data_IF_194617959154
#
_entry.id   IF_194617959154
#
_cell.length_a   1.000
_cell.length_b   1.000
_cell.length_c   1.000
_cell.angle_alpha   90.00
_cell.angle_beta   90.00
_cell.angle_gamma   90.00
#
_symmetry.space_group_name_H-M   'P 1'
#
loop_
_entity.id
_entity.type
_entity.pdbx_description
1 polymer ?
#
# COMPACT_ATOMS: atom_id res chain seq x y z
N UNK A 1 -4.19 12.87 25.67
CA UNK A 1 -3.94 11.69 25.61
C UNK A 1 -3.48 12.04 23.97
N UNK A 2 -2.43 12.08 23.47
CA UNK A 2 -1.92 12.33 21.85
C UNK A 2 -1.91 11.44 21.31
N UNK A 3 -2.65 10.62 21.08
CA UNK A 3 -3.23 9.47 19.99
C UNK A 3 -2.38 10.16 18.36
N UNK A 4 -1.26 9.26 17.98
CA UNK A 4 -1.16 9.56 16.72
C UNK A 4 -1.68 8.53 15.82
N UNK A 5 -2.19 8.59 14.60
CA UNK A 5 -2.44 7.44 14.21
C UNK A 5 -1.84 7.40 12.85
N UNK A 6 -1.19 5.85 12.36
CA UNK A 6 -0.86 5.78 10.70
C UNK A 6 -1.82 5.09 10.33
N UNK A 7 -2.07 5.53 9.08
CA UNK A 7 -3.29 4.50 8.54
C UNK A 7 -2.16 3.98 6.91
N UNK A 8 -2.58 2.92 7.22
CA UNK A 8 -1.67 2.29 5.75
C UNK A 8 -2.98 1.69 4.85
N UNK A 9 -2.88 2.15 3.52
CA UNK A 9 -3.87 1.96 2.99
C UNK A 9 -2.70 1.13 1.57
N UNK A 10 -3.85 0.28 0.92
CA UNK A 10 -2.91 -1.21 0.08
C UNK A 10 -3.79 -1.64 -0.54
N UNK A 11 -3.33 -1.82 -1.79
CA UNK A 11 -4.67 -2.28 -2.89
C UNK A 11 -5.03 -1.51 -3.52
N UNK A 12 -4.92 0.26 -3.38
CA UNK A 12 -5.39 0.98 -3.72
C UNK A 12 -6.09 0.42 -5.62
N UNK A 13 -4.92 0.12 -6.79
CA UNK A 13 -5.15 0.26 -7.69
C UNK A 13 -5.77 -1.29 -7.94
N UNK A 14 -6.12 -2.09 -7.42
CA UNK A 14 -6.89 -2.80 -7.73
C UNK A 14 -8.43 -2.90 -7.52
N UNK A 15 -8.78 -1.60 -6.96
CA UNK A 15 -10.33 -1.19 -6.98
C UNK A 15 -10.59 -1.12 -8.51
N UNK A 16 -12.39 -0.71 -8.12
CA UNK A 16 -12.77 -0.28 -9.49
C UNK A 16 -12.88 1.30 -9.62
N UNK A 17 -12.43 2.01 -10.39
CA UNK A 17 -12.35 3.13 -10.84
C UNK A 17 -13.31 4.18 -10.47
N UNK A 18 -14.71 4.00 -10.05
CA UNK A 18 -15.88 4.37 -8.85
C UNK A 18 -14.99 4.40 -7.69
N UNK A 19 -14.49 3.44 -7.05
CA UNK A 19 -14.13 3.45 -5.67
C UNK A 19 -13.06 3.55 -5.39
N UNK A 20 -11.81 3.61 -5.79
CA UNK A 20 -10.29 4.71 -6.12
C UNK A 20 -10.94 6.06 -6.03
N UNK A 21 -11.63 6.32 -7.17
CA UNK A 21 -11.94 7.73 -6.96
C UNK A 21 -12.22 7.71 -5.55
N UNK A 22 -13.64 7.14 -4.87
CA UNK A 22 -14.11 7.82 -3.55
C UNK A 22 -12.92 7.67 -2.48
N UNK A 23 -12.29 6.48 -2.08
CA UNK A 23 -10.93 6.35 -1.55
C UNK A 23 -10.15 7.48 -1.25
N UNK A 24 -9.36 8.07 -2.94
CA UNK A 24 -8.45 9.03 -2.94
C UNK A 24 -8.87 10.58 -2.70
N UNK A 25 -10.35 10.69 -2.77
CA UNK A 25 -11.43 11.53 -2.45
C UNK A 25 -11.41 11.73 -0.83
N UNK A 26 -11.41 10.49 -0.34
CA UNK A 26 -11.45 10.56 1.50
C UNK A 26 -10.58 11.01 1.95
N UNK A 27 -9.56 10.38 1.08
CA UNK A 27 -8.31 10.28 1.84
C UNK A 27 -7.78 12.17 1.90
N UNK A 28 -7.77 12.63 0.61
CA UNK A 28 -7.67 14.08 0.39
C UNK A 28 -8.53 14.93 1.77
N UNK A 29 -9.44 14.53 1.91
CA UNK A 29 -10.53 15.57 2.68
C UNK A 29 -10.37 15.17 4.37
N UNK A 30 -9.54 13.90 4.08
CA UNK A 30 -9.32 13.52 5.94
C UNK A 30 -7.78 14.06 6.20
N UNK A 31 -6.93 13.97 5.04
CA UNK A 31 -5.44 14.01 5.07
C UNK A 31 -5.14 15.54 6.11
N UNK A 32 -5.49 16.44 6.30
CA UNK A 32 -5.31 17.53 7.21
C UNK A 32 -5.41 17.33 8.65
N UNK A 33 -5.83 16.56 8.73
CA UNK A 33 -5.96 16.17 10.45
C UNK A 33 -5.00 15.98 11.12
N UNK A 34 -4.84 16.35 12.12
CA UNK A 34 -3.46 16.90 13.21
C UNK A 34 -3.47 15.22 13.46
N UNK A 35 -2.46 14.57 13.56
CA UNK A 35 -1.70 13.35 14.33
C UNK A 35 -2.13 12.06 12.90
N UNK A 36 -2.57 12.49 11.85
CA UNK A 36 -2.72 11.37 11.01
C UNK A 36 -2.18 11.67 10.60
N UNK A 37 -1.61 10.65 9.46
CA UNK A 37 -0.96 9.99 8.65
C UNK A 37 -1.15 8.99 7.55
N UNK A 38 -0.89 9.09 6.29
CA UNK A 38 -1.44 7.88 5.59
C UNK A 38 -0.10 7.74 4.47
N UNK A 39 0.14 6.78 4.13
CA UNK A 39 0.62 5.43 3.50
C UNK A 39 -0.25 5.06 2.64
N UNK A 40 0.19 5.17 0.81
CA UNK A 40 -0.38 4.63 0.11
C UNK A 40 0.20 4.20 -0.28
N UNK A 41 -0.06 2.58 -0.85
CA UNK A 41 0.38 1.90 -1.55
C UNK A 41 -0.34 1.45 -2.73
N UNK A 42 0.60 1.69 -3.85
CA UNK A 42 -0.34 1.64 -5.23
C UNK A 42 0.32 1.71 -6.81
N UNK A 43 0.37 0.71 -7.45
CA UNK A 43 1.03 1.16 -8.73
C UNK A 43 0.32 2.50 -9.39
N UNK A 44 1.61 3.24 -9.21
CA UNK A 44 0.80 4.85 -10.15
C UNK A 44 -0.09 4.72 -11.26
N UNK A 45 0.46 3.97 -12.70
CA UNK A 45 0.01 3.93 -13.57
C UNK A 45 -1.57 3.07 -13.32
N UNK A 46 -1.75 2.70 -12.70
CA UNK A 46 -2.73 1.62 -12.66
C UNK A 46 -3.78 2.48 -11.97
N UNK A 47 -3.44 2.89 -10.60
CA UNK A 47 -4.32 4.31 -10.30
C UNK A 47 -4.40 5.43 -10.82
N UNK A 48 -3.78 6.20 -11.51
CA UNK A 48 -3.78 7.47 -11.98
C UNK A 48 -4.59 6.89 -13.44
N UNK A 49 -5.00 6.04 -14.02
CA UNK A 49 -5.72 5.27 -15.24
C UNK A 49 -7.56 5.18 -14.45
N UNK A 50 -7.23 4.41 -13.24
CA UNK A 50 -8.82 4.42 -12.90
C UNK A 50 -9.33 5.85 -12.61
N UNK A 51 -8.63 6.66 -12.00
CA UNK A 51 -8.73 8.17 -11.67
C UNK A 51 -9.66 9.04 -12.97
N UNK A 52 -8.58 8.91 -13.64
CA UNK A 52 -8.78 8.97 -15.25
C UNK A 52 -9.83 9.02 -15.59
N UNK A 53 -10.30 7.68 -15.48
CA UNK A 53 -11.84 7.06 -15.72
C UNK A 53 -12.90 7.04 -15.28
N UNK A 54 -12.57 7.08 -13.61
CA UNK A 54 -13.55 7.20 -13.16
C UNK A 54 -14.03 8.79 -12.46
N UNK A 55 -13.39 10.08 -13.00
CA UNK A 55 -13.29 11.20 -12.54
C UNK A 55 -14.34 11.83 -14.21
N UNK A 56 -13.50 11.36 -14.91
CA UNK A 56 -13.34 12.17 -16.07
C UNK A 56 -12.33 13.37 -16.78
N UNK A 57 -11.50 12.93 -15.91
CA UNK A 57 -10.44 14.06 -16.07
C UNK A 57 -9.25 13.54 -16.96
N UNK A 58 -8.82 14.67 -17.70
CA UNK A 58 -7.90 14.59 -19.05
C UNK A 58 -6.19 14.04 -18.32
N UNK A 59 -6.13 13.98 -16.93
CA UNK A 59 -4.70 13.62 -16.51
C UNK A 59 -4.96 13.24 -15.10
N UNK A 60 -5.07 11.89 -14.72
CA UNK A 60 -5.35 11.35 -13.81
C UNK A 60 -3.78 11.37 -12.64
N UNK A 61 -2.73 11.32 -13.15
CA UNK A 61 -1.45 11.60 -12.37
C UNK A 61 -1.25 12.79 -11.90
N UNK A 62 -1.77 13.82 -12.52
CA UNK A 62 -1.41 15.48 -12.28
C UNK A 62 -2.80 15.91 -10.94
N UNK A 63 -4.06 14.80 -10.80
CA UNK A 63 -4.92 14.76 -9.84
C UNK A 63 -4.52 14.08 -8.58
N UNK A 64 -3.73 12.97 -9.06
CA UNK A 64 -2.34 12.24 -7.52
C UNK A 64 -1.85 13.20 -7.12
N UNK A 65 -1.14 13.92 -7.42
CA UNK A 65 0.32 15.00 -7.36
C UNK A 65 -0.12 15.84 -6.38
N UNK A 66 -1.86 16.01 -6.68
CA UNK A 66 -2.62 17.18 -5.55
C UNK A 66 -2.61 16.57 -4.12
N UNK A 67 -2.53 15.04 -3.88
CA UNK A 67 -2.79 14.13 -2.56
C UNK A 67 -1.74 13.93 -2.33
N UNK A 68 -1.00 13.05 -2.99
CA UNK A 68 -0.07 12.41 -2.55
C UNK A 68 1.45 13.61 -2.45
N UNK A 69 1.35 14.36 -1.04
CA UNK A 69 2.24 15.24 -0.96
C UNK A 69 4.11 14.70 -1.36
N UNK A 70 4.31 13.42 -0.76
CA UNK A 70 5.58 12.98 -0.82
C UNK A 70 5.29 11.64 -1.44
N UNK A 71 6.08 10.84 -2.99
CA UNK A 71 5.63 9.72 -3.64
C UNK A 71 7.37 9.13 -3.68
N UNK A 72 7.45 8.33 -3.50
CA UNK A 72 8.63 7.46 -4.08
C UNK A 72 8.36 6.14 -4.50
N UNK A 73 9.45 5.30 -5.06
CA UNK A 73 9.13 4.05 -5.90
C UNK A 73 10.03 3.39 -5.19
N UNK A 74 9.35 1.77 -5.37
CA UNK A 74 10.18 0.98 -4.88
C UNK A 74 10.72 0.09 -5.26
N UNK A 75 12.26 0.57 -5.29
CA UNK A 75 13.01 -0.14 -6.21
C UNK A 75 13.14 -1.54 -6.24
N UNK A 76 13.52 -2.11 -7.29
CA UNK A 76 13.41 -3.58 -7.76
C UNK A 76 14.27 -4.38 -6.74
N UNK A 77 13.95 -5.33 -5.86
CA UNK A 77 14.61 -6.02 -4.82
C UNK A 77 15.46 -6.98 -5.78
N UNK A 78 16.95 -7.16 -5.40
CA UNK A 78 17.96 -7.80 -6.09
C UNK A 78 17.39 -9.51 -5.81
N UNK A 79 17.66 -10.14 -6.88
CA UNK A 79 17.73 -11.46 -7.50
C UNK A 79 18.13 -12.17 -5.86
N UNK A 80 19.01 -11.68 -5.20
CA UNK A 80 20.79 -12.44 -4.14
C UNK A 80 19.41 -12.33 -3.00
N UNK A 81 18.93 -11.23 -2.53
CA UNK A 81 17.86 -10.48 -1.52
C UNK A 81 16.80 -11.29 -1.35
N UNK A 82 15.85 -11.42 -2.80
CA UNK A 82 14.86 -11.77 -2.61
C UNK A 82 15.08 -13.46 -2.59
N UNK A 83 15.92 -14.15 -2.32
CA UNK A 83 16.37 -15.52 -2.58
C UNK A 83 16.82 -15.66 -1.42
N UNK A 84 17.34 -15.02 -0.44
CA UNK A 84 17.88 -15.40 0.97
C UNK A 84 16.76 -14.96 1.96
N UNK A 85 15.58 -13.94 1.24
CA UNK A 85 14.72 -13.55 2.43
C UNK A 85 13.68 -14.85 2.20
N UNK A 86 13.27 -14.85 0.89
CA UNK A 86 12.49 -15.94 0.98
C UNK A 86 12.73 -17.49 1.54
N UNK A 87 14.43 -17.68 1.56
CA UNK A 87 14.59 -19.17 1.84
C UNK A 87 14.55 -19.22 3.11
N UNK A 88 15.09 -17.73 3.99
CA UNK A 88 14.83 -17.53 5.35
C UNK A 88 13.49 -17.57 5.86
N UNK A 89 12.63 -17.13 5.04
CA UNK A 89 10.99 -17.39 5.66
C UNK A 89 10.50 -18.42 5.95
N UNK A 90 11.06 -19.35 4.83
CA UNK A 90 10.43 -21.38 4.61
C UNK A 90 11.40 -21.91 6.00
N UNK A 91 12.51 -21.69 6.07
CA UNK A 91 12.87 -22.39 7.30
C UNK A 91 12.62 -22.28 8.66
N UNK A 92 12.53 -20.65 8.60
CA UNK A 92 11.65 -19.97 9.77
C UNK A 92 10.58 -21.24 10.28
N UNK A 93 9.46 -20.85 9.28
CA UNK A 93 8.27 -21.29 9.14
C UNK A 93 8.15 -22.58 9.31
N UNK A 94 9.27 -23.71 8.72
CA UNK A 94 9.43 -24.89 8.75
C UNK A 94 9.75 -25.46 10.35
N UNK A 95 10.56 -24.48 10.82
CA UNK A 95 11.19 -24.98 11.93
C UNK A 95 9.93 -24.48 13.49
N UNK A 96 9.07 -23.69 13.04
CA UNK A 96 7.97 -23.32 13.81
C UNK A 96 7.00 -24.63 13.98
N UNK A 97 6.73 -25.37 12.46
CA UNK A 97 5.63 -26.18 12.73
C UNK A 97 6.16 -27.25 13.69
N UNK A 98 7.84 -27.80 12.96
CA UNK A 98 8.11 -28.92 13.88
C UNK A 98 8.25 -28.49 15.30
N UNK A 99 8.45 -27.41 15.97
CA UNK A 99 8.59 -27.06 17.20
C UNK A 99 6.61 -27.49 17.89
N UNK A 100 6.05 -26.83 16.98
CA UNK A 100 4.47 -27.08 17.23
C UNK A 100 3.86 -28.49 17.31
N UNK A 101 4.60 -29.19 16.18
CA UNK A 101 4.19 -30.65 16.24
C UNK A 101 4.91 -31.66 17.63
N UNK A 102 6.06 -31.11 18.03
CA UNK A 102 6.68 -31.98 19.16
C UNK A 102 6.05 -31.40 20.29
N UNK A 103 5.24 -30.32 21.12
CA UNK A 103 4.17 -30.20 21.67
C UNK A 103 3.36 -30.38 21.82
N UNK A 104 2.93 -31.46 21.18
CA UNK A 104 1.74 -31.90 20.71
C UNK A 104 1.24 -33.48 21.19
N UNK A 105 2.57 -33.64 21.82
CA UNK A 105 2.37 -35.15 22.21
C UNK A 105 2.83 -35.69 23.19
#
# INVERSE_FOLDING_TARGET
MDLSFIILLDDLDRLEPAQAVEVVRLVKSVADFPRFRYVLCYDKAVLSQAIKRGLGVDDGELYLQKIVQISFSLPRPESFDLRREFLSGVVGYMKLLTATFRTKK
#
